data_IF_068776294160
#
_entry.id   IF_068776294160
#
_cell.length_a   1.000
_cell.length_b   1.000
_cell.length_c   1.000
_cell.angle_alpha   90.00
_cell.angle_beta   90.00
_cell.angle_gamma   90.00
#
_symmetry.space_group_name_H-M   'P 1'
#
loop_
_entity.id
_entity.type
_entity.pdbx_description
1 polymer ?
#
# COMPACT_ATOMS: atom_id res chain seq x y z
N UNK A 1 -22.52 -18.37 4.72
CA UNK A 1 -22.30 -19.64 5.30
C UNK A 1 -20.98 -19.14 5.85
N UNK A 2 -20.90 -19.57 6.89
CA UNK A 2 -19.66 -20.13 7.67
C UNK A 2 -18.72 -20.88 7.02
N UNK A 3 -17.29 -20.12 6.88
CA UNK A 3 -16.04 -21.56 6.09
C UNK A 3 -16.13 -20.87 4.56
N UNK A 4 -17.13 -20.00 3.99
CA UNK A 4 -17.28 -19.62 2.56
C UNK A 4 -15.37 -18.56 2.04
N UNK A 5 -14.58 -18.99 1.31
CA UNK A 5 -13.73 -18.23 0.55
C UNK A 5 -14.27 -16.22 0.44
N UNK A 6 -13.76 -15.65 1.16
CA UNK A 6 -14.59 -13.92 0.66
C UNK A 6 -12.96 -13.08 0.13
N UNK A 7 -11.49 -13.67 0.37
CA UNK A 7 -10.95 -13.00 -0.06
C UNK A 7 -9.50 -13.57 0.04
N UNK A 8 -8.46 -12.68 -0.36
CA UNK A 8 -7.29 -13.29 0.27
C UNK A 8 -6.69 -12.33 0.77
N UNK A 9 -5.17 -12.46 1.88
CA UNK A 9 -4.74 -11.96 2.83
C UNK A 9 -3.02 -12.40 2.53
N UNK A 10 -2.23 -11.54 2.86
CA UNK A 10 -0.57 -12.05 3.21
C UNK A 10 -0.17 -10.85 3.60
N UNK A 11 0.93 -11.53 4.61
CA UNK A 11 1.76 -10.57 5.28
C UNK A 11 3.44 -10.58 5.28
N UNK A 12 3.30 -9.93 4.74
CA UNK A 12 4.84 -9.30 4.84
C UNK A 12 6.33 -9.16 5.79
N UNK A 13 6.75 -9.93 5.79
CA UNK A 13 8.13 -9.52 6.92
C UNK A 13 9.23 -9.22 6.51
N UNK A 14 10.36 -8.88 7.41
CA UNK A 14 11.41 -8.87 7.15
C UNK A 14 12.12 -8.13 5.25
N UNK A 15 12.83 -8.80 4.69
CA UNK A 15 13.35 -8.15 3.34
C UNK A 15 12.17 -7.92 2.37
N UNK A 16 10.98 -9.30 2.56
CA UNK A 16 10.01 -9.30 1.48
C UNK A 16 9.74 -8.08 1.70
N UNK A 17 9.47 -7.70 3.15
CA UNK A 17 8.40 -6.19 3.54
C UNK A 17 9.07 -4.89 2.96
N UNK A 18 10.36 -5.09 3.06
CA UNK A 18 10.84 -3.46 2.72
C UNK A 18 11.02 -3.79 0.44
N UNK A 19 11.40 -5.09 0.04
CA UNK A 19 10.96 -5.24 -1.05
C UNK A 19 9.74 -4.40 -2.02
N UNK A 20 8.50 -4.75 -1.26
CA UNK A 20 7.48 -4.53 -1.60
C UNK A 20 7.28 -2.93 -1.07
N UNK A 21 8.00 -2.38 -0.42
CA UNK A 21 7.55 -1.09 0.41
C UNK A 21 8.12 -0.25 -1.05
N UNK A 22 9.26 -0.72 -1.34
CA UNK A 22 9.89 0.13 -2.28
C UNK A 22 9.57 -0.29 -3.38
N UNK A 23 9.02 -1.14 -4.23
CA UNK A 23 8.49 -1.49 -5.71
C UNK A 23 6.97 -0.64 -5.61
N UNK A 24 6.35 -0.41 -4.33
CA UNK A 24 5.09 0.24 -4.19
C UNK A 24 5.08 1.97 -4.07
N UNK A 25 6.39 2.30 -3.76
CA UNK A 25 6.74 3.61 -3.84
C UNK A 25 7.17 4.43 -5.07
N UNK A 26 8.21 3.25 -5.72
CA UNK A 26 8.76 3.56 -6.71
C UNK A 26 8.51 3.27 -7.87
N UNK A 27 7.71 2.55 -8.01
CA UNK A 27 7.39 1.59 -9.30
C UNK A 27 5.71 1.64 -9.51
N UNK A 28 4.41 1.03 -8.53
CA UNK A 28 3.47 1.11 -8.64
C UNK A 28 2.76 2.42 -8.23
N UNK A 29 2.95 3.43 -7.28
CA UNK A 29 2.38 4.61 -7.03
C UNK A 29 2.29 5.29 -8.53
N UNK A 30 3.56 5.65 -8.88
CA UNK A 30 3.94 6.32 -9.93
C UNK A 30 3.01 6.05 -11.24
N UNK A 31 2.69 5.19 -11.57
CA UNK A 31 1.22 4.16 -12.20
C UNK A 31 0.19 4.63 -12.08
N UNK A 32 -0.34 5.23 -11.32
CA UNK A 32 -1.60 5.36 -11.17
C UNK A 32 -1.98 6.83 -11.29
N UNK A 33 -3.20 6.47 -12.27
CA UNK A 33 -3.52 7.46 -13.39
C UNK A 33 -4.07 8.60 -12.26
N UNK A 34 -3.69 9.79 -12.58
CA UNK A 34 -4.29 11.25 -11.78
C UNK A 34 -3.68 10.82 -10.52
N UNK A 35 -2.05 10.38 -10.35
CA UNK A 35 -1.48 10.40 -9.22
C UNK A 35 -1.32 11.81 -8.92
N UNK A 36 -1.71 12.29 -7.34
CA UNK A 36 -1.52 13.54 -6.62
C UNK A 36 -1.25 13.26 -5.35
N UNK A 37 -0.05 12.24 -5.35
CA UNK A 37 0.15 11.82 -3.81
C UNK A 37 -1.03 11.09 -3.15
N UNK A 38 -0.46 10.60 -1.85
CA UNK A 38 -1.21 9.65 -1.01
C UNK A 38 -2.17 10.47 0.38
N UNK A 39 -3.04 10.28 0.86
CA UNK A 39 -3.35 11.01 1.80
C UNK A 39 -3.33 10.93 2.58
N UNK A 40 -2.83 11.70 3.71
CA UNK A 40 -1.96 11.57 5.04
C UNK A 40 -3.04 11.03 5.62
N UNK A 41 -4.61 11.01 5.70
CA UNK A 41 -5.54 10.45 6.58
C UNK A 41 -5.48 9.31 6.91
N UNK A 42 -4.80 8.38 6.00
CA UNK A 42 -5.09 6.77 6.08
C UNK A 42 -4.14 6.38 7.18
N UNK A 43 -3.28 7.13 8.61
CA UNK A 43 -3.38 6.80 9.97
C UNK A 43 -4.34 6.31 10.59
N UNK A 44 -4.10 5.53 11.88
CA UNK A 44 -4.94 5.27 12.51
C UNK A 44 -4.14 5.86 14.38
N UNK A 45 -3.77 6.52 14.54
CA UNK A 45 -3.94 7.37 15.31
C UNK A 45 -2.91 6.67 16.70
N UNK A 46 -2.45 5.76 16.03
CA UNK A 46 -1.30 5.36 16.20
C UNK A 46 -0.22 4.83 15.46
N UNK A 47 0.31 5.23 15.00
CA UNK A 47 1.44 5.04 14.34
C UNK A 47 1.37 3.83 12.78
N UNK A 48 -0.04 3.19 12.84
CA UNK A 48 -0.10 2.79 11.42
C UNK A 48 -0.78 3.26 10.45
N UNK A 49 -0.12 2.82 9.22
CA UNK A 49 -0.65 3.43 7.97
C UNK A 49 -1.31 2.89 6.73
N UNK A 50 -2.66 2.97 6.31
CA UNK A 50 -3.60 1.95 5.41
C UNK A 50 -3.70 3.23 4.63
N UNK A 51 -3.47 2.39 2.91
CA UNK A 51 -3.68 2.77 1.93
C UNK A 51 -4.27 2.15 1.02
N UNK A 52 -5.25 2.25 0.40
CA UNK A 52 -6.28 1.70 -0.39
C UNK A 52 -5.82 1.80 -2.03
N UNK A 53 -5.68 0.62 -2.98
CA UNK A 53 -5.66 0.83 -4.31
C UNK A 53 -6.52 0.31 -5.28
N UNK A 54 -6.63 0.60 -5.86
CA UNK A 54 -8.28 0.55 -6.90
C UNK A 54 -7.73 -0.77 -7.72
N UNK A 55 -6.53 -0.43 -7.94
CA UNK A 55 -6.52 -1.46 -9.88
C UNK A 55 -4.72 -2.04 -9.36
N UNK A 56 -4.72 -3.31 -9.37
CA UNK A 56 -4.17 -4.47 -9.14
C UNK A 56 -2.66 -3.91 -10.17
N UNK A 57 -3.28 -3.84 -11.77
CA UNK A 57 -2.71 -3.16 -12.42
C UNK A 57 -1.18 -2.56 -12.74
N UNK A 58 -1.49 -1.54 -11.70
CA UNK A 58 -0.02 -0.79 -11.10
C UNK A 58 0.95 -1.15 -11.12
N UNK A 59 1.46 -2.43 -10.53
CA UNK A 59 2.16 -3.14 -10.88
C UNK A 59 2.52 -4.39 -11.90
N UNK A 60 4.22 -4.00 -12.40
CA UNK A 60 4.42 -4.39 -13.69
C UNK A 60 4.57 -6.12 -13.61
N UNK A 61 4.68 -6.35 -12.66
CA UNK A 61 4.52 -7.83 -12.59
C UNK A 61 3.42 -8.74 -13.02
N UNK A 62 2.07 -7.47 -13.25
CA UNK A 62 -0.08 -8.15 -13.17
C UNK A 62 0.46 -7.71 -15.29
N UNK A 63 0.18 -9.00 -15.88
CA UNK A 63 -0.57 -8.83 -16.71
C UNK A 63 -1.75 -8.95 -17.02
N UNK A 64 -1.96 -7.38 -17.97
CA UNK A 64 -3.29 -6.97 -18.28
C UNK A 64 -4.51 -7.99 -18.72
N UNK A 65 -3.52 -9.09 -19.78
CA UNK A 65 -4.34 -9.80 -20.80
C UNK A 65 -4.45 -11.00 -20.34
N UNK A 66 -4.03 -11.19 -19.14
CA UNK A 66 -4.55 -12.32 -18.51
C UNK A 66 -5.11 -12.54 -17.13
N UNK A 67 -5.84 -10.98 -16.60
CA UNK A 67 -6.96 -10.58 -15.59
C UNK A 67 -8.28 -10.60 -16.11
N UNK A 68 -8.90 -11.40 -15.57
CA UNK A 68 -10.68 -11.34 -15.52
C UNK A 68 -10.91 -10.34 -15.37
N UNK A 69 -10.37 -9.07 -13.97
CA UNK A 69 -11.23 -8.47 -13.48
C UNK A 69 -10.21 -7.18 -13.01
N UNK A 70 -10.18 -6.22 -12.72
CA UNK A 70 -9.95 -5.47 -12.18
C UNK A 70 -10.19 -5.75 -10.91
N UNK A 71 -9.35 -5.54 -10.04
CA UNK A 71 -9.71 -5.78 -8.41
C UNK A 71 -8.84 -4.53 -7.56
N UNK A 72 -9.21 -3.93 -6.13
CA UNK A 72 -8.31 -3.30 -5.97
C UNK A 72 -7.48 -3.86 -4.50
N UNK A 73 -6.74 -3.56 -3.73
CA UNK A 73 -6.48 -3.89 -2.45
C UNK A 73 -6.47 -3.17 -1.49
N UNK A 74 -6.08 -3.27 -0.02
CA UNK A 74 -5.96 -2.28 1.19
C UNK A 74 -4.50 -2.93 1.22
N UNK A 75 -3.84 -2.02 1.60
CA UNK A 75 -2.06 -1.89 2.17
C UNK A 75 -2.11 -1.42 3.39
N UNK A 76 -1.78 -2.21 4.63
CA UNK A 76 -1.21 -1.78 5.93
C UNK A 76 -0.15 -1.73 6.17
N UNK A 77 0.48 -0.53 6.35
CA UNK A 77 2.31 -0.69 6.97
C UNK A 77 2.22 -0.39 8.57
N UNK A 78 2.43 -1.56 8.93
CA UNK A 78 2.34 -1.38 10.76
C UNK A 78 3.69 -0.82 10.84
N UNK A 79 3.74 0.08 12.14
CA UNK A 79 5.06 0.23 12.65
C UNK A 79 5.08 0.28 14.10
N UNK A 80 6.16 0.37 14.50
CA UNK A 80 6.44 0.28 16.29
C UNK A 80 6.57 2.09 16.68
N UNK A 81 5.86 3.23 15.89
CA UNK A 81 5.58 4.19 16.13
C UNK A 81 4.68 4.29 17.40
N UNK A 82 4.23 5.12 18.14
CA UNK A 82 2.95 5.17 18.83
C UNK A 82 2.21 6.64 18.31
N UNK A 83 2.40 7.38 17.74
CA UNK A 83 2.19 8.77 17.36
C UNK A 83 2.04 8.77 15.63
N UNK A 84 1.16 9.30 14.51
CA UNK A 84 1.03 9.29 13.34
C UNK A 84 2.26 10.60 12.93
N UNK A 85 2.40 11.42 13.48
CA UNK A 85 3.70 12.36 13.44
C UNK A 85 4.68 11.61 12.65
N UNK A 86 5.40 10.39 13.81
CA UNK A 86 6.45 10.01 13.81
C UNK A 86 6.26 9.03 12.71
N UNK A 87 5.52 7.81 12.32
CA UNK A 87 5.33 7.13 11.23
C UNK A 87 4.73 7.81 10.27
N UNK A 88 4.57 9.26 10.00
CA UNK A 88 4.36 9.82 8.89
C UNK A 88 5.97 10.59 8.12
N UNK A 89 6.56 10.63 9.31
CA UNK A 89 7.96 11.00 8.72
C UNK A 89 8.90 9.74 8.35
N UNK A 90 8.31 8.70 9.00
CA UNK A 90 9.13 7.48 8.66
C UNK A 90 9.17 7.17 7.43
N UNK A 91 8.14 7.35 6.91
CA UNK A 91 7.29 6.96 5.87
C UNK A 91 7.52 8.21 4.53
N UNK A 92 7.81 8.97 5.04
CA UNK A 92 8.37 9.97 3.83
C UNK A 92 9.50 10.12 3.52
N UNK A 93 10.51 9.57 4.65
CA UNK A 93 11.47 9.33 4.67
C UNK A 93 12.30 8.26 3.77
N UNK A 94 10.89 7.12 3.75
CA UNK A 94 11.26 5.86 3.02
C UNK A 94 10.64 6.11 1.45
N UNK A 95 10.59 7.59 1.36
CA UNK A 95 10.07 8.24 0.10
C UNK A 95 8.63 7.71 -0.17
N UNK A 96 8.22 7.54 0.86
CA UNK A 96 6.36 7.55 0.27
C UNK A 96 5.67 8.95 -0.05
N UNK A 97 4.94 9.47 -1.32
CA UNK A 97 5.14 10.16 -1.66
C UNK A 97 3.06 10.98 -1.10
N UNK A 98 3.27 11.20 0.32
CA UNK A 98 2.61 11.75 0.50
C UNK A 98 1.84 13.06 -0.07
N UNK A 99 0.37 13.46 -0.34
CA UNK A 99 0.47 14.84 -0.86
C UNK A 99 0.41 15.85 -0.09
N UNK A 100 0.71 16.89 -0.38
CA UNK A 100 0.60 18.59 0.37
C UNK A 100 -0.94 18.93 0.66
#
# INVERSE_FOLDING_TARGET
RKGMPIGCMVTLRGQRMYEFLDKLVNVALPRVRDFRGISPRGFDGRGNFTVGIKEQIIFPEIDYDKIDKIKGMNITIVTTAEQDEQARELLALLGMPFRS
#
